data_IF_755197914231
#
_entry.id   IF_755197914231
#
_cell.length_a   1.000
_cell.length_b   1.000
_cell.length_c   1.000
_cell.angle_alpha   90.00
_cell.angle_beta   90.00
_cell.angle_gamma   90.00
#
_symmetry.space_group_name_H-M   'P 1'
#
loop_
_entity.id
_entity.type
_entity.pdbx_description
1 polymer ?
#
# COMPACT_ATOMS: atom_id res chain seq x y z
N UNK A 1 -9.31 17.81 -3.35
CA UNK A 1 -8.28 17.36 -2.31
C UNK A 1 -6.80 17.76 -3.44
N UNK A 2 -5.74 18.78 -3.26
CA UNK A 2 -4.83 18.86 -4.39
C UNK A 2 -3.79 17.44 -4.47
N UNK A 3 -3.81 17.26 -5.86
CA UNK A 3 -2.67 15.71 -5.82
C UNK A 3 -1.40 15.77 -4.97
N UNK A 4 -1.18 14.40 -4.99
CA UNK A 4 -0.02 14.11 -4.09
C UNK A 4 1.10 14.07 -4.57
N UNK A 5 2.48 14.85 -4.33
CA UNK A 5 4.02 14.89 -5.15
C UNK A 5 4.05 14.05 -4.18
N UNK A 6 4.97 12.68 -4.41
CA UNK A 6 5.80 11.95 -3.96
C UNK A 6 7.08 12.99 -3.46
N UNK A 7 7.23 12.45 -2.09
CA UNK A 7 8.52 13.13 -1.58
C UNK A 7 9.61 12.32 -0.85
N UNK A 8 10.70 11.88 -1.41
CA UNK A 8 11.60 11.09 -0.66
C UNK A 8 12.70 11.36 0.44
N UNK A 9 11.17 12.36 1.42
CA UNK A 9 11.38 11.84 2.39
C UNK A 9 10.61 10.60 3.32
N UNK A 10 9.79 10.13 2.37
CA UNK A 10 9.24 9.14 2.86
C UNK A 10 9.05 7.56 2.40
N UNK A 11 10.87 7.26 2.19
CA UNK A 11 11.05 6.51 1.56
C UNK A 11 11.85 5.78 2.93
N UNK A 12 11.40 5.09 3.53
CA UNK A 12 12.10 3.92 4.60
C UNK A 12 13.52 3.51 4.22
N UNK A 13 13.73 3.05 2.78
CA UNK A 13 15.31 2.66 2.59
C UNK A 13 15.00 1.32 1.94
N UNK A 14 13.72 0.11 1.88
CA UNK A 14 13.77 -1.03 1.38
C UNK A 14 13.26 -0.58 -0.06
N UNK A 15 14.18 -0.28 -1.54
CA UNK A 15 13.64 0.25 -2.75
C UNK A 15 11.96 -0.61 -3.25
N UNK A 16 11.97 -1.90 -2.59
CA UNK A 16 11.00 -2.62 -3.34
C UNK A 16 9.71 -2.14 -2.74
N UNK A 17 9.39 -1.57 -1.48
CA UNK A 17 8.65 -1.22 -0.71
C UNK A 17 8.15 0.48 -1.24
N UNK A 18 9.46 1.15 -1.59
CA UNK A 18 9.24 2.65 -1.59
C UNK A 18 8.39 2.66 -3.10
N UNK A 19 9.19 1.76 -3.88
CA UNK A 19 8.24 1.59 -5.41
C UNK A 19 6.86 1.41 -4.65
N UNK A 20 6.67 0.50 -4.13
CA UNK A 20 4.66 0.12 -3.88
C UNK A 20 4.59 1.36 -3.24
N UNK A 21 5.05 2.02 -2.26
CA UNK A 21 4.22 3.28 -1.52
C UNK A 21 3.88 4.13 -2.71
N UNK A 22 5.18 4.27 -3.43
CA UNK A 22 5.04 5.25 -4.73
C UNK A 22 3.82 5.33 -5.64
N UNK A 23 3.60 3.81 -6.01
CA UNK A 23 2.55 3.33 -6.80
C UNK A 23 1.03 3.12 -6.40
N UNK A 24 0.84 3.07 -4.99
CA UNK A 24 -0.06 3.75 -4.61
C UNK A 24 -0.61 4.97 -4.14
N UNK A 25 0.83 6.14 -3.99
CA UNK A 25 0.53 7.60 -4.66
C UNK A 25 -0.15 7.47 -5.88
N UNK A 26 0.35 7.14 -6.90
CA UNK A 26 0.22 7.10 -8.19
C UNK A 26 -1.37 6.80 -8.19
N UNK A 27 -2.27 5.46 -7.76
CA UNK A 27 -3.37 5.20 -8.16
C UNK A 27 -4.41 6.21 -7.39
N UNK A 28 -3.93 7.00 -5.90
CA UNK A 28 -5.06 8.01 -5.28
C UNK A 28 -4.67 9.58 -6.10
N UNK A 29 -3.36 9.69 -7.12
CA UNK A 29 -3.62 10.25 -8.34
C UNK A 29 -4.47 10.13 -9.40
N UNK A 30 -4.38 9.05 -9.80
CA UNK A 30 -5.69 8.74 -10.71
C UNK A 30 -6.59 9.03 -10.47
N UNK A 31 -7.15 8.47 -8.94
CA UNK A 31 -8.64 8.55 -8.80
C UNK A 31 -8.97 10.01 -8.28
N UNK A 32 -7.94 10.82 -8.19
CA UNK A 32 -8.24 12.41 -8.34
C UNK A 32 -8.69 13.36 -9.17
N UNK A 33 -7.70 12.16 -10.50
CA UNK A 33 -7.98 13.18 -11.62
C UNK A 33 -9.15 12.78 -12.29
N UNK A 34 -9.45 11.70 -12.16
CA UNK A 34 -11.22 11.36 -12.43
C UNK A 34 -11.88 12.32 -12.08
N UNK A 35 -12.60 13.64 -12.84
CA UNK A 35 -13.20 14.69 -12.36
C UNK A 35 -14.82 13.94 -12.43
N UNK A 36 -15.52 14.58 -11.91
CA UNK A 36 -16.92 14.49 -11.49
C UNK A 36 -18.04 14.20 -12.74
N UNK A 37 -17.50 14.07 -14.10
CA UNK A 37 -18.05 13.02 -14.75
C UNK A 37 -17.38 12.24 -15.33
N UNK A 38 -16.58 11.58 -14.63
CA UNK A 38 -16.38 10.27 -15.21
C UNK A 38 -16.90 9.28 -15.09
N UNK A 39 -16.82 8.61 -16.07
CA UNK A 39 -17.78 7.00 -15.75
C UNK A 39 -17.46 6.19 -14.98
N UNK A 40 -18.59 6.17 -14.32
CA UNK A 40 -18.53 5.33 -13.29
C UNK A 40 -18.57 3.80 -13.02
N UNK A 41 -18.13 3.16 -14.21
CA UNK A 41 -17.28 2.19 -14.35
C UNK A 41 -15.73 2.08 -14.59
N UNK A 42 -15.71 3.09 -14.62
CA UNK A 42 -13.77 3.59 -14.73
C UNK A 42 -13.63 3.82 -13.27
N UNK A 43 -14.59 4.59 -12.81
CA UNK A 43 -14.38 5.21 -11.03
C UNK A 43 -13.71 3.61 -10.39
N UNK A 44 -14.68 2.68 -10.80
CA UNK A 44 -14.55 1.33 -10.01
C UNK A 44 -13.55 0.65 -10.30
N UNK A 45 -13.25 0.14 -11.65
CA UNK A 45 -12.03 -0.24 -11.46
C UNK A 45 -10.79 0.54 -11.37
N UNK A 46 -10.37 2.12 -10.99
CA UNK A 46 -9.77 2.61 -10.33
C UNK A 46 -9.68 2.32 -8.84
N UNK A 47 -10.62 1.82 -8.41
CA UNK A 47 -11.19 1.72 -6.92
C UNK A 47 -10.29 0.71 -6.39
N UNK A 48 -11.36 -0.63 -8.00
CA UNK A 48 -10.77 -2.08 -7.54
C UNK A 48 -9.20 -2.08 -7.65
N UNK A 49 -8.28 -1.59 -8.64
CA UNK A 49 -7.37 -1.59 -8.97
C UNK A 49 -6.37 -1.04 -7.57
N UNK A 50 -6.91 0.19 -6.67
CA UNK A 50 -6.48 0.29 -5.61
C UNK A 50 -6.54 -0.06 -4.78
N UNK A 51 -7.32 -0.73 -4.12
CA UNK A 51 -7.29 -1.85 -3.14
C UNK A 51 -6.97 -2.99 -2.84
N UNK A 52 -7.05 -3.57 -4.60
CA UNK A 52 -6.12 -5.23 -4.46
C UNK A 52 -4.89 -4.76 -4.36
N UNK A 53 -4.07 -3.53 -4.89
CA UNK A 53 -2.96 -3.04 -4.68
C UNK A 53 -2.34 -3.01 -3.45
N UNK A 54 -3.34 -1.80 -2.52
CA UNK A 54 -2.92 -1.94 -1.18
C UNK A 54 -3.38 -3.48 -0.25
N UNK A 55 -3.91 -4.18 -0.53
CA UNK A 55 -3.60 -5.25 0.07
C UNK A 55 -2.66 -6.33 0.11
N UNK A 56 -2.33 -6.13 -1.86
CA UNK A 56 -0.85 -6.96 -2.18
C UNK A 56 0.00 -6.53 -1.31
N UNK A 57 0.23 -5.00 -1.35
CA UNK A 57 1.46 -4.22 -0.50
C UNK A 57 1.39 -4.75 0.75
N UNK A 58 0.22 -4.82 1.48
CA UNK A 58 0.11 -5.13 3.20
C UNK A 58 0.82 -6.79 3.49
N UNK A 59 0.39 -7.77 2.78
CA UNK A 59 0.86 -9.26 2.63
C UNK A 59 2.00 -9.14 2.09
N UNK A 60 2.49 -7.98 1.39
CA UNK A 60 4.23 -8.30 1.18
C UNK A 60 4.77 -7.46 2.41
N UNK A 61 4.80 -6.62 3.01
CA UNK A 61 5.20 -6.32 4.05
C UNK A 61 5.26 -6.93 5.65
N UNK A 62 4.00 -7.89 5.08
CA UNK A 62 3.92 -8.29 6.65
C UNK A 62 5.11 -9.88 6.45
N UNK A 63 4.82 -10.38 5.36
CA UNK A 63 5.81 -11.31 4.85
C UNK A 63 7.78 -11.11 5.21
N UNK A 64 7.73 -9.75 4.81
CA UNK A 64 8.92 -9.01 5.02
C UNK A 64 9.21 -9.00 6.47
N UNK A 65 8.44 -8.51 7.50
CA UNK A 65 8.13 -8.84 8.30
C UNK A 65 8.75 -10.31 9.32
N UNK A 66 8.23 -11.10 8.86
CA UNK A 66 7.78 -12.18 9.61
C UNK A 66 8.90 -13.10 9.18
N UNK A 67 9.81 -12.82 8.33
CA UNK A 67 10.98 -13.61 7.90
C UNK A 67 12.29 -13.02 8.36
N UNK A 68 12.21 -11.10 8.57
CA UNK A 68 13.13 -10.71 8.93
C UNK A 68 12.77 -10.88 10.42
N UNK A 69 11.51 -11.74 11.39
CA UNK A 69 11.74 -11.81 12.52
C UNK A 69 11.34 -10.40 13.28
N UNK A 70 10.70 -9.32 12.92
CA UNK A 70 9.84 -8.17 13.18
C UNK A 70 9.00 -8.38 14.35
N UNK A 71 9.28 -8.33 16.13
CA UNK A 71 8.63 -8.53 16.91
C UNK A 71 7.63 -7.91 17.05
N UNK A 72 7.04 -6.62 16.15
CA UNK A 72 5.76 -6.29 16.43
C UNK A 72 4.95 -6.39 14.90
N UNK A 73 4.97 -7.55 14.49
CA UNK A 73 4.70 -7.94 13.46
C UNK A 73 3.17 -8.36 13.73
N UNK A 74 2.86 -8.71 14.73
CA UNK A 74 1.20 -8.69 15.25
C UNK A 74 0.67 -7.36 15.24
N UNK A 75 0.97 -6.89 15.93
CA UNK A 75 0.56 -5.18 15.86
C UNK A 75 0.75 -4.32 14.73
N UNK A 76 1.79 -4.81 13.53
CA UNK A 76 1.67 -3.79 12.14
C UNK A 76 0.55 -4.83 11.42
N UNK A 77 0.28 -5.79 11.75
CA UNK A 77 -0.98 -6.33 10.66
C UNK A 77 -2.29 -6.10 11.71
N UNK A 78 -2.60 -5.90 12.58
CA UNK A 78 -3.68 -5.41 13.31
C UNK A 78 -3.84 -4.05 12.16
N UNK A 79 -2.67 -3.07 12.26
CA UNK A 79 -3.30 -1.75 12.17
C UNK A 79 -3.45 -2.00 10.27
N UNK A 80 -3.01 -2.93 9.32
CA UNK A 80 -3.39 -3.19 8.02
C UNK A 80 -4.83 -3.79 8.32
N UNK A 81 -5.22 -4.65 9.20
CA UNK A 81 -6.36 -5.13 8.94
C UNK A 81 -7.75 -4.22 9.25
N UNK A 82 -7.53 -3.61 10.35
CA UNK A 82 -8.19 -2.45 10.96
C UNK A 82 -7.98 -1.23 9.31
N UNK A 83 -7.17 -1.21 8.35
CA UNK A 83 -7.19 -0.03 7.23
C UNK A 83 -7.90 -0.78 6.45
N UNK A 84 -7.56 -2.53 6.01
CA UNK A 84 -8.77 -3.18 4.78
C UNK A 84 -10.20 -2.96 5.52
N UNK A 85 -10.51 -2.88 6.87
CA UNK A 85 -11.95 -2.92 6.52
C UNK A 85 -12.62 -1.53 6.50
N UNK A 86 -11.92 -0.24 6.69
CA UNK A 86 -12.48 1.04 6.02
C UNK A 86 -12.64 1.10 4.61
N UNK A 87 -11.61 -0.10 4.09
CA UNK A 87 -11.41 0.10 2.29
C UNK A 87 -12.84 -0.60 1.71
N UNK A 88 -12.97 -1.43 2.37
CA UNK A 88 -14.08 -2.50 2.46
C UNK A 88 -15.29 -2.01 2.53
N UNK A 89 -15.62 -0.71 3.39
CA UNK A 89 -16.54 -0.19 3.64
C UNK A 89 -16.88 0.51 2.59
N UNK A 90 -16.10 1.45 2.42
CA UNK A 90 -15.67 2.62 1.02
C UNK A 90 -16.14 2.36 -0.33
N UNK A 91 -15.59 0.79 -0.16
CA UNK A 91 -15.49 0.37 -1.73
C UNK A 91 -16.95 -0.60 -1.82
N UNK A 92 -17.83 -0.66 -0.63
CA UNK A 92 -19.03 -0.91 -0.04
C UNK A 92 -20.25 0.02 -0.42
N UNK A 93 -19.95 1.00 -0.08
CA UNK A 93 -20.93 2.17 -0.44
C UNK A 93 -20.70 2.89 -1.70
N UNK A 94 -19.58 2.34 -2.47
CA UNK A 94 -19.42 2.72 -3.53
C UNK A 94 -20.25 1.89 -4.44
N UNK A 95 -20.37 0.74 -4.21
CA UNK A 95 -20.72 -0.76 -4.68
C UNK A 95 -22.53 -0.25 -4.72
N UNK A 96 -22.93 0.82 -3.59
CA UNK A 96 -23.98 0.90 -3.43
C UNK A 96 -24.87 1.50 -4.11
N UNK A 97 -24.04 3.32 -4.33
CA UNK A 97 -24.17 4.33 -5.32
C UNK A 97 -24.11 5.57 -5.16
N UNK A 98 -23.05 5.49 -3.67
CA UNK A 98 -22.51 6.92 -3.19
C UNK A 98 -21.57 7.06 -3.86
N UNK A 99 -21.15 8.51 -4.07
CA UNK A 99 -19.58 8.90 -4.64
C UNK A 99 -18.88 8.84 -3.50
N UNK A 100 -17.98 8.17 -3.22
CA UNK A 100 -16.81 8.06 -2.48
C UNK A 100 -15.34 8.51 -3.09
N UNK A 101 -15.46 8.67 -4.20
CA UNK A 101 -13.20 9.07 -4.38
C UNK A 101 -13.21 10.35 -4.09
N UNK A 102 -13.54 11.30 -3.90
CA UNK A 102 -12.88 12.12 -2.84
C UNK A 102 -12.40 12.05 -1.33
N UNK A 103 -13.14 11.13 -0.65
CA UNK A 103 -13.67 10.97 0.98
C UNK A 103 -12.38 9.65 0.79
N UNK A 104 -12.49 9.01 -0.33
CA UNK A 104 -11.24 7.54 -0.10
C UNK A 104 -10.16 8.35 -0.48
N UNK A 105 -9.42 9.36 -1.81
CA UNK A 105 -8.75 9.57 -1.46
C UNK A 105 -8.01 10.34 -0.42
N UNK A 106 -9.24 10.87 0.29
CA UNK A 106 -8.58 11.53 1.58
C UNK A 106 -7.92 11.01 2.59
N UNK A 107 -8.88 9.70 2.45
CA UNK A 107 -8.41 8.72 3.68
C UNK A 107 -7.13 8.42 3.45
N UNK A 108 -7.08 7.31 2.06
CA UNK A 108 -5.69 6.85 1.61
C UNK A 108 -4.86 7.98 2.19
N UNK A 109 -4.86 8.71 1.62
CA UNK A 109 -3.15 9.90 1.90
C UNK A 109 -2.82 10.19 3.61
N UNK A 110 -3.81 10.10 4.12
CA UNK A 110 -4.07 10.53 5.76
C UNK A 110 -3.14 9.46 6.30
N UNK A 111 -3.75 8.19 5.86
CA UNK A 111 -3.35 7.04 6.66
C UNK A 111 -2.08 6.83 5.81
N UNK A 112 -1.88 6.31 4.61
CA UNK A 112 -0.54 6.17 4.11
C UNK A 112 0.53 7.16 4.40
N UNK A 113 0.95 8.44 4.65
CA UNK A 113 1.77 9.05 5.01
C UNK A 113 2.21 8.95 6.50
N UNK A 114 0.92 8.70 7.28
CA UNK A 114 0.93 8.76 8.49
C UNK A 114 1.56 7.47 8.72
N UNK A 115 1.11 6.17 8.17
CA UNK A 115 1.36 4.96 8.54
C UNK A 115 3.01 4.88 8.35
N UNK A 116 3.34 5.04 7.03
CA UNK A 116 5.04 4.94 6.32
C UNK A 116 5.79 5.96 7.66
N UNK A 117 5.49 6.85 7.94
CA UNK A 117 6.03 7.59 8.59
C UNK A 117 5.98 7.33 10.79
N UNK A 118 5.03 6.23 10.72
CA UNK A 118 5.18 5.81 12.02
C UNK A 118 5.17 4.18 12.25
N UNK A 119 5.08 3.52 11.33
CA UNK A 119 4.46 1.84 11.36
C UNK A 119 5.81 1.76 10.46
N UNK A 120 6.04 2.06 9.54
CA UNK A 120 6.88 1.26 8.45
C UNK A 120 8.09 1.48 8.67
N UNK A 121 8.64 2.86 9.16
CA UNK A 121 10.16 3.45 9.43
C UNK A 121 10.58 2.53 10.57
N UNK A 122 9.87 1.92 11.27
CA UNK A 122 9.64 0.74 12.62
C UNK A 122 11.02 -0.39 11.98
N UNK A 123 9.92 -0.90 11.40
CA UNK A 123 10.49 -2.10 10.73
C UNK A 123 11.63 -2.33 9.94
N UNK A 124 12.14 -0.99 8.47
CA UNK A 124 12.96 -0.74 7.95
C UNK A 124 14.25 -1.36 8.37
N UNK A 125 14.72 -0.69 9.76
CA UNK A 125 16.19 -0.98 9.99
C UNK A 125 16.36 -2.90 10.25
N UNK A 126 15.41 -3.34 10.78
CA UNK A 126 15.64 -5.10 10.76
C UNK A 126 15.32 -6.05 10.15
N UNK A 127 14.73 -5.12 8.92
CA UNK A 127 14.51 -6.03 7.63
C UNK A 127 15.88 -5.83 6.89
N UNK A 128 16.39 -4.44 6.99
CA UNK A 128 18.07 -3.73 6.17
C UNK A 128 18.81 -4.99 6.90
N UNK A 129 18.97 -5.31 7.65
CA UNK A 129 19.78 -5.85 8.96
C UNK A 129 19.80 -7.33 8.50
N UNK A 130 18.92 -7.84 8.63
CA UNK A 130 18.52 -9.08 8.57
C UNK A 130 18.01 -9.63 7.09
N UNK A 131 17.97 -8.99 6.26
CA UNK A 131 17.72 -9.45 4.66
C UNK A 131 18.24 -8.70 3.75
N UNK A 132 19.92 -8.35 3.85
CA UNK A 132 20.38 -7.51 3.18
C UNK A 132 20.40 -7.27 1.49
N UNK A 133 20.18 -8.53 0.71
CA UNK A 133 19.86 -8.91 -0.50
C UNK A 133 18.54 -8.23 -1.47
N UNK A 134 17.14 -7.71 -0.27
CA UNK A 134 16.13 -7.24 -0.58
C UNK A 134 16.20 -5.74 -0.56
N UNK A 135 17.50 -5.12 0.21
CA UNK A 135 17.49 -3.97 -0.09
C UNK A 135 18.36 -3.12 -1.17
N UNK A 136 18.73 -4.08 -2.16
CA UNK A 136 19.42 -3.94 -3.23
C UNK A 136 18.79 -4.16 -4.22
N UNK A 137 18.31 -3.02 -5.56
CA UNK A 137 17.54 -2.84 -6.28
C UNK A 137 17.65 -4.11 -7.47
N UNK A 138 18.51 -4.73 -7.35
CA UNK A 138 18.78 -6.28 -8.21
C UNK A 138 18.79 -7.60 -7.50
N UNK A 139 17.95 -7.49 -6.39
CA UNK A 139 17.73 -9.02 -5.82
C UNK A 139 17.00 -9.34 -6.20
N UNK A 140 15.78 -10.12 -6.87
CA UNK A 140 14.93 -10.30 -7.44
C UNK A 140 14.57 -11.53 -7.18
N UNK A 141 15.51 -12.07 -7.18
CA UNK A 141 15.52 -13.64 -6.16
C UNK A 141 14.61 -13.71 -5.53
N UNK A 142 14.66 -13.16 -4.26
CA UNK A 142 13.77 -13.20 -2.98
C UNK A 142 12.36 -12.79 -3.15
N UNK A 143 12.42 -11.61 -4.05
CA UNK A 143 10.79 -11.34 -5.04
C UNK A 143 10.39 -12.23 -5.30
N UNK A 144 11.07 -12.67 -6.48
CA UNK A 144 10.50 -13.80 -7.33
C UNK A 144 9.99 -15.13 -6.40
N UNK A 145 10.70 -15.43 -5.00
CA UNK A 145 9.97 -16.81 -4.44
C UNK A 145 9.51 -16.30 -3.51
N UNK A 146 9.35 -14.77 -2.84
CA UNK A 146 8.31 -14.50 -1.96
C UNK A 146 6.44 -14.47 -3.29
N UNK A 147 6.88 -13.78 -4.20
CA UNK A 147 5.82 -13.82 -4.74
C UNK A 147 5.35 -15.89 -6.04
N UNK A 148 6.17 -16.38 -5.99
CA UNK A 148 5.85 -17.64 -5.74
C UNK A 148 5.40 -18.59 -4.66
N UNK A 149 5.65 -17.79 -3.51
CA UNK A 149 4.74 -18.55 -2.12
C UNK A 149 3.08 -17.68 -2.18
N UNK A 150 3.46 -16.42 -2.58
CA UNK A 150 1.81 -15.77 -2.35
C UNK A 150 1.02 -15.86 -3.45
N UNK A 151 1.50 -16.18 -5.01
CA UNK A 151 0.56 -16.00 -6.28
C UNK A 151 0.53 -17.64 -7.49
N UNK A 152 1.42 -18.35 -6.54
CA UNK A 152 1.58 -19.73 -6.95
C UNK A 152 0.37 -20.68 -6.85
N UNK A 153 -0.74 -21.21 -7.57
CA UNK A 153 -0.15 -22.06 -8.78
C UNK A 153 0.21 -21.12 -10.27
#
# INVERSE_FOLDING_TARGET
MPSVEWNPGFEIGIAVIDGQHRRIVDYINTLHDLGPTADRRHVAHVIDDLVDYTYSHFAFEEALMEEAGYVHLAVHCKTHEAFRQRLDDLQGRFNDGDDIAGELGKMLVTWLLRHIASDDISYAPVVRERMPGITQKNDGSWLKQAIGRFFGT
#
